data_IF_666701462636
#
_entry.id   IF_666701462636
#
_cell.length_a   1.000
_cell.length_b   1.000
_cell.length_c   1.000
_cell.angle_alpha   90.00
_cell.angle_beta   90.00
_cell.angle_gamma   90.00
#
_symmetry.space_group_name_H-M   'P 1'
#
loop_
_entity.id
_entity.type
_entity.pdbx_description
1 polymer ?
#
# COMPACT_ATOMS: atom_id res chain seq x y z
N UNK A 1 11.41 -4.05 -12.37
CA UNK A 1 12.84 -4.15 -12.54
C UNK A 1 13.08 -5.35 -12.29
N UNK A 2 14.15 -5.88 -13.32
CA UNK A 2 14.19 -7.62 -13.22
C UNK A 2 14.83 -7.61 -11.83
N UNK A 3 14.96 -9.02 -10.60
CA UNK A 3 15.38 -9.25 -9.50
C UNK A 3 15.78 -10.79 -9.49
N UNK A 4 16.63 -11.07 -8.87
CA UNK A 4 17.56 -12.29 -9.22
C UNK A 4 17.41 -13.02 -7.58
N UNK A 5 16.95 -14.07 -7.13
CA UNK A 5 16.95 -14.19 -6.09
C UNK A 5 17.63 -15.17 -6.09
N UNK A 6 18.59 -16.10 -4.47
CA UNK A 6 19.54 -16.54 -4.60
C UNK A 6 18.99 -17.87 -3.19
N UNK A 7 18.91 -18.68 -3.52
CA UNK A 7 18.63 -20.06 -2.01
C UNK A 7 19.52 -20.45 -2.32
N UNK A 8 19.96 -20.95 -0.82
CA UNK A 8 20.53 -22.74 -0.07
C UNK A 8 19.87 -23.01 0.45
N UNK A 9 19.36 -24.65 -0.48
CA UNK A 9 18.71 -25.83 0.50
C UNK A 9 18.95 -26.04 2.19
N UNK A 10 17.86 -26.24 2.52
CA UNK A 10 18.09 -26.32 3.68
C UNK A 10 17.74 -27.51 4.51
N UNK A 11 18.21 -27.81 5.61
CA UNK A 11 17.79 -29.35 5.63
C UNK A 11 16.68 -30.06 5.70
N UNK A 12 15.64 -29.24 6.36
CA UNK A 12 14.13 -29.41 6.23
C UNK A 12 13.40 -29.02 4.83
N UNK A 13 14.29 -28.65 4.34
CA UNK A 13 13.51 -28.71 2.63
C UNK A 13 13.73 -29.72 1.62
N UNK A 14 14.96 -30.42 2.07
CA UNK A 14 15.70 -31.85 1.40
C UNK A 14 13.83 -32.74 1.21
N UNK A 15 13.92 -33.03 -0.48
CA UNK A 15 13.12 -33.86 -0.61
C UNK A 15 11.82 -32.94 -1.24
N UNK A 16 11.45 -31.63 -1.37
CA UNK A 16 10.52 -31.17 -1.56
C UNK A 16 10.87 -30.68 -3.17
N UNK A 17 9.67 -30.68 -4.30
CA UNK A 17 9.33 -30.59 -5.41
C UNK A 17 10.18 -29.17 -5.27
N UNK A 18 11.37 -28.43 -6.70
CA UNK A 18 11.18 -27.11 -6.40
C UNK A 18 9.97 -26.40 -7.16
N UNK A 19 8.90 -27.19 -7.32
CA UNK A 19 7.74 -26.07 -7.52
C UNK A 19 7.13 -25.48 -6.19
N UNK A 20 6.79 -26.61 -5.54
CA UNK A 20 6.58 -26.26 -4.29
C UNK A 20 7.14 -25.80 -3.31
N UNK A 21 8.73 -25.58 -3.47
CA UNK A 21 9.67 -25.02 -2.46
C UNK A 21 9.54 -23.28 -3.25
N UNK A 22 9.31 -23.01 -4.15
CA UNK A 22 8.84 -21.73 -4.96
C UNK A 22 7.72 -21.06 -4.06
N UNK A 23 6.73 -22.50 -4.44
CA UNK A 23 4.93 -21.46 -3.80
C UNK A 23 5.52 -21.69 -2.46
N UNK A 24 6.11 -22.04 -1.95
CA UNK A 24 6.52 -22.17 -0.08
C UNK A 24 6.92 -20.25 0.08
N UNK A 25 7.72 -19.79 -1.05
CA UNK A 25 8.58 -18.78 -0.92
C UNK A 25 7.53 -17.67 -1.71
N UNK A 26 6.35 -17.59 -1.97
CA UNK A 26 5.53 -16.53 -2.48
C UNK A 26 5.36 -16.77 -3.87
N UNK A 27 6.04 -17.55 -4.45
CA UNK A 27 5.77 -17.12 -5.94
C UNK A 27 4.55 -17.19 -6.50
N UNK A 28 4.23 -16.26 -7.48
CA UNK A 28 2.17 -16.62 -7.75
C UNK A 28 2.63 -17.70 -8.87
N UNK A 29 1.50 -17.91 -9.62
CA UNK A 29 1.54 -18.77 -11.10
C UNK A 29 1.40 -17.74 -11.72
N UNK A 30 1.28 -16.21 -11.52
CA UNK A 30 1.48 -15.78 -12.60
C UNK A 30 3.12 -15.40 -12.99
N UNK A 31 3.89 -15.11 -11.86
CA UNK A 31 5.57 -15.22 -12.16
C UNK A 31 6.00 -16.31 -12.54
N UNK A 32 5.76 -17.31 -12.24
CA UNK A 32 6.31 -18.94 -12.81
C UNK A 32 5.81 -19.00 -13.95
N UNK A 33 4.75 -18.65 -14.33
CA UNK A 33 3.97 -18.83 -15.78
C UNK A 33 5.44 -17.63 -16.76
N UNK A 34 5.50 -15.90 -16.53
CA UNK A 34 6.77 -15.18 -17.15
C UNK A 34 8.00 -15.91 -17.45
N UNK A 35 8.41 -16.33 -15.98
CA UNK A 35 9.65 -17.13 -16.08
C UNK A 35 10.03 -18.46 -16.89
N UNK A 36 8.73 -18.95 -17.73
CA UNK A 36 8.74 -20.18 -18.65
C UNK A 36 9.29 -19.86 -19.68
N UNK A 37 9.56 -18.50 -20.35
CA UNK A 37 9.57 -18.25 -21.28
C UNK A 37 11.57 -18.24 -21.59
N UNK A 38 11.78 -17.54 -20.45
CA UNK A 38 13.05 -17.82 -20.27
C UNK A 38 13.62 -19.11 -19.65
N UNK A 39 14.57 -19.88 -20.51
CA UNK A 39 15.40 -21.42 -19.78
C UNK A 39 16.38 -21.38 -18.91
N UNK A 40 16.69 -20.15 -18.09
CA UNK A 40 17.93 -19.60 -17.21
C UNK A 40 17.59 -19.28 -15.93
N UNK A 41 16.00 -18.93 -16.21
CA UNK A 41 15.24 -17.69 -15.37
C UNK A 41 15.16 -18.90 -13.65
N UNK A 42 15.24 -20.54 -14.04
CA UNK A 42 15.78 -20.94 -12.62
C UNK A 42 16.62 -21.91 -12.82
N UNK A 43 17.79 -21.60 -12.30
CA UNK A 43 18.83 -22.50 -12.25
C UNK A 43 19.66 -23.37 -11.13
N UNK A 44 19.05 -25.01 -11.19
CA UNK A 44 19.61 -25.76 -9.49
C UNK A 44 21.04 -25.84 -10.11
N UNK A 45 21.87 -25.48 -8.79
CA UNK A 45 23.15 -25.58 -9.09
C UNK A 45 24.06 -25.42 -10.75
N UNK A 46 23.68 -24.41 -11.12
CA UNK A 46 24.30 -23.98 -12.11
C UNK A 46 23.37 -24.60 -13.61
N UNK A 47 22.80 -25.41 -13.28
CA UNK A 47 21.81 -26.57 -14.19
C UNK A 47 20.72 -25.40 -14.67
N UNK A 48 19.57 -25.90 -15.50
CA UNK A 48 18.50 -25.74 -15.71
C UNK A 48 17.47 -26.21 -14.33
N UNK A 49 16.61 -25.68 -13.43
CA UNK A 49 15.62 -26.49 -12.76
C UNK A 49 14.26 -26.70 -13.45
N UNK A 50 14.27 -27.87 -13.25
CA UNK A 50 12.69 -28.07 -13.40
C UNK A 50 11.80 -28.17 -12.20
N UNK A 51 10.42 -28.20 -12.83
CA UNK A 51 8.82 -27.70 -11.04
C UNK A 51 9.13 -29.11 -10.80
N UNK A 52 9.54 -30.20 -11.00
CA UNK A 52 9.92 -31.57 -10.56
C UNK A 52 11.03 -32.32 -10.09
N UNK A 53 11.82 -30.77 -9.87
CA UNK A 53 12.88 -31.58 -9.92
C UNK A 53 12.86 -31.46 -8.11
N UNK A 54 13.69 -32.26 -7.63
CA UNK A 54 14.15 -33.08 -5.93
C UNK A 54 14.99 -32.29 -5.37
N UNK A 55 14.76 -31.55 -4.71
CA UNK A 55 15.66 -30.61 -3.99
C UNK A 55 16.53 -31.46 -3.16
N UNK A 56 17.75 -30.98 -2.88
CA UNK A 56 18.85 -31.98 -1.86
C UNK A 56 19.37 -30.62 -0.88
N UNK A 57 19.76 -30.85 0.21
CA UNK A 57 20.33 -30.13 1.09
C UNK A 57 22.34 -29.86 0.78
N UNK A 58 21.87 -28.60 0.92
CA UNK A 58 23.19 -27.97 0.29
C UNK A 58 22.88 -27.39 -1.30
N UNK A 59 22.16 -27.81 -2.01
CA UNK A 59 21.59 -27.39 -3.52
C UNK A 59 21.53 -25.35 -3.35
N UNK A 60 21.99 -24.90 -4.45
CA UNK A 60 21.90 -23.82 -4.43
C UNK A 60 21.19 -23.47 -5.92
N UNK A 61 20.00 -22.75 -5.46
CA UNK A 61 19.31 -22.31 -6.38
C UNK A 61 18.86 -20.43 -6.90
N UNK A 62 19.27 -20.61 -8.01
CA UNK A 62 19.27 -19.00 -9.06
C UNK A 62 17.95 -19.07 -9.53
N UNK A 63 17.35 -17.54 -8.85
CA UNK A 63 15.76 -17.82 -9.68
C UNK A 63 16.09 -16.10 -10.73
N UNK A 64 16.00 -15.76 -11.50
CA UNK A 64 16.25 -14.52 -12.20
C UNK A 64 14.64 -14.34 -12.77
N UNK A 65 13.81 -13.31 -11.87
CA UNK A 65 12.83 -12.65 -12.29
C UNK A 65 12.41 -11.76 -12.95
N UNK A 66 11.94 -11.46 -14.61
CA UNK A 66 12.15 -10.60 -15.45
C UNK A 66 11.17 -9.51 -15.41
N UNK A 67 11.30 -8.33 -15.45
CA UNK A 67 10.69 -7.51 -15.36
C UNK A 67 9.29 -7.67 -16.95
N UNK A 68 7.78 -7.37 -16.38
CA UNK A 68 7.02 -7.72 -17.62
C UNK A 68 7.43 -6.24 -18.51
N UNK A 69 7.24 -5.95 -19.35
CA UNK A 69 7.20 -5.40 -20.77
C UNK A 69 6.43 -3.88 -19.60
N UNK A 70 6.42 -2.85 -19.79
CA UNK A 70 5.72 -1.81 -19.18
C UNK A 70 4.62 -1.34 -19.83
N UNK A 71 3.19 -1.62 -19.91
CA UNK A 71 2.32 -1.70 -20.85
C UNK A 71 1.38 -0.26 -20.45
N UNK A 72 2.10 0.47 -19.30
CA UNK A 72 1.20 1.55 -19.05
C UNK A 72 2.31 2.56 -18.96
N UNK A 73 1.69 3.45 -20.14
CA UNK A 73 2.34 4.95 -20.48
C UNK A 73 2.03 5.98 -19.33
N UNK A 74 2.46 5.42 -18.08
CA UNK A 74 2.88 6.87 -17.44
C UNK A 74 3.91 7.92 -17.65
N UNK A 75 3.43 9.10 -17.85
CA UNK A 75 4.23 10.13 -18.33
C UNK A 75 5.73 10.45 -16.93
N UNK A 76 6.58 10.65 -17.24
CA UNK A 76 7.43 11.12 -16.33
C UNK A 76 7.40 12.37 -15.94
N UNK A 77 7.10 13.23 -14.58
CA UNK A 77 7.03 13.70 -14.41
C UNK A 77 7.82 14.06 -13.21
N UNK A 78 8.50 15.37 -13.33
CA UNK A 78 9.43 15.86 -12.22
C UNK A 78 8.64 16.27 -11.22
N UNK A 79 8.80 15.93 -10.28
CA UNK A 79 8.25 15.87 -8.08
C UNK A 79 9.19 15.44 -7.33
N UNK A 80 9.09 16.91 -5.96
CA UNK A 80 9.56 16.39 -5.12
C UNK A 80 8.90 15.08 -4.13
N UNK A 81 9.71 13.50 -4.19
CA UNK A 81 9.13 13.04 -3.25
C UNK A 81 9.78 12.86 -2.55
N UNK A 82 9.24 12.63 -0.81
CA UNK A 82 9.20 11.93 0.53
C UNK A 82 9.70 10.99 0.46
N UNK A 83 10.67 10.54 0.49
CA UNK A 83 11.06 8.60 1.03
C UNK A 83 11.41 8.55 1.90
N UNK A 84 10.88 7.72 2.37
CA UNK A 84 10.74 6.95 3.89
C UNK A 84 11.55 6.06 3.97
N UNK A 85 11.77 5.14 3.15
CA UNK A 85 12.75 4.17 2.70
C UNK A 85 12.72 3.27 1.40
N UNK A 86 13.94 2.95 0.79
CA UNK A 86 14.37 2.16 -0.35
C UNK A 86 15.11 1.37 -0.27
N UNK A 87 15.03 0.22 -1.02
CA UNK A 87 16.12 -0.70 -1.26
C UNK A 87 16.07 -1.56 -2.94
N UNK A 88 16.33 -2.47 -3.23
CA UNK A 88 15.80 -3.22 -4.47
C UNK A 88 14.75 -4.02 -4.28
N UNK A 89 14.19 -3.64 -3.34
CA UNK A 89 12.36 -4.62 -3.37
C UNK A 89 11.18 -4.08 -3.45
N UNK A 90 11.34 -2.78 -2.50
CA UNK A 90 10.71 -1.79 -2.18
C UNK A 90 11.28 -0.52 -2.06
N UNK A 91 9.99 0.73 -2.36
CA UNK A 91 10.07 2.06 -1.80
C UNK A 91 9.08 2.39 -1.19
N UNK A 92 9.43 2.69 -0.24
CA UNK A 92 7.84 3.37 1.12
C UNK A 92 8.14 4.87 1.14
N UNK A 93 6.88 5.83 0.54
CA UNK A 93 7.29 7.41 0.39
C UNK A 93 6.16 7.70 1.21
N UNK A 94 6.48 8.95 2.02
CA UNK A 94 5.37 9.94 2.41
C UNK A 94 4.95 10.92 1.56
N UNK A 95 3.41 10.40 0.95
CA UNK A 95 2.98 10.67 0.22
C UNK A 95 2.37 12.04 0.89
N UNK A 96 2.16 13.40 -0.08
CA UNK A 96 1.58 14.58 0.07
C UNK A 96 0.61 14.21 -0.20
N UNK A 97 -0.66 16.26 0.20
CA UNK A 97 -1.79 16.32 -0.09
C UNK A 97 -1.71 16.76 -1.54
N UNK A 98 -3.05 16.77 -1.96
CA UNK A 98 -3.32 16.99 -3.50
C UNK A 98 -2.77 16.30 -4.40
N UNK A 99 -2.31 14.87 -4.27
CA UNK A 99 -1.79 13.73 -5.02
C UNK A 99 -2.15 12.67 -5.49
N UNK A 100 -3.27 12.42 -6.16
CA UNK A 100 -3.74 10.99 -6.67
C UNK A 100 -2.49 10.21 -6.85
N UNK A 101 -2.70 8.92 -6.08
CA UNK A 101 -2.26 7.65 -6.71
C UNK A 101 -1.70 7.00 -8.00
N UNK A 102 -2.87 7.27 -8.77
CA UNK A 102 -2.61 6.73 -10.00
C UNK A 102 -3.28 8.01 -10.64
N UNK A 103 -3.31 7.74 -12.09
CA UNK A 103 -3.54 8.53 -13.56
C UNK A 103 -5.09 8.44 -13.38
N UNK A 104 -5.80 8.87 -13.67
CA UNK A 104 -7.30 9.31 -13.79
C UNK A 104 -7.73 10.57 -15.04
N UNK A 105 -9.35 10.58 -15.27
CA UNK A 105 -9.62 11.33 -16.37
C UNK A 105 -9.51 12.74 -14.81
N UNK A 106 -8.77 13.51 -15.78
CA UNK A 106 -8.36 15.19 -15.44
C UNK A 106 -7.09 14.91 -14.48
N UNK A 107 -6.52 13.62 -14.30
CA UNK A 107 -5.13 13.53 -13.48
C UNK A 107 -4.04 13.11 -14.20
N UNK A 108 -3.77 13.35 -15.28
CA UNK A 108 -3.10 12.84 -16.51
C UNK A 108 -1.36 12.93 -15.62
N UNK A 109 -0.78 13.97 -15.10
CA UNK A 109 0.44 14.59 -14.74
C UNK A 109 0.70 14.91 -13.33
N UNK A 110 -0.35 14.90 -12.34
CA UNK A 110 0.12 15.44 -11.28
C UNK A 110 0.21 13.97 -10.02
N UNK A 111 0.35 13.24 -10.28
CA UNK A 111 -0.21 11.79 -9.44
C UNK A 111 1.69 11.21 -9.16
N UNK A 112 1.59 10.59 -8.32
CA UNK A 112 2.97 9.91 -7.37
C UNK A 112 3.15 8.88 -8.22
N UNK A 113 2.62 8.32 -9.07
CA UNK A 113 2.87 7.55 -10.34
C UNK A 113 3.97 8.45 -11.25
N UNK A 114 3.09 9.33 -11.97
CA UNK A 114 4.25 10.15 -12.67
C UNK A 114 5.44 10.85 -12.16
N UNK A 115 5.59 11.16 -10.70
CA UNK A 115 6.44 11.70 -9.37
C UNK A 115 7.62 10.06 -9.93
N UNK A 116 7.12 9.54 -9.48
CA UNK A 116 7.90 7.86 -9.15
C UNK A 116 8.56 7.13 -9.99
N UNK A 117 8.17 7.78 -11.77
CA UNK A 117 8.06 6.93 -12.89
C UNK A 117 9.51 7.88 -13.40
N UNK A 118 9.44 9.29 -13.27
CA UNK A 118 10.35 10.45 -12.90
C UNK A 118 11.79 10.01 -12.01
N UNK A 119 11.78 9.68 -11.17
CA UNK A 119 12.74 9.13 -10.78
C UNK A 119 13.44 8.11 -10.33
N UNK A 120 12.83 7.03 -11.18
CA UNK A 120 13.46 6.17 -11.67
C UNK A 120 13.81 6.18 -12.84
N UNK A 121 13.53 7.06 -13.81
CA UNK A 121 14.37 7.53 -15.34
C UNK A 121 15.36 8.31 -14.99
N UNK A 122 15.23 9.26 -14.02
CA UNK A 122 16.20 9.97 -13.46
C UNK A 122 17.74 9.29 -13.26
N UNK A 123 17.38 8.12 -12.91
CA UNK A 123 18.58 6.53 -12.05
C UNK A 123 18.64 5.97 -13.18
N UNK A 124 18.06 6.16 -14.52
CA UNK A 124 18.55 5.48 -16.24
C UNK A 124 18.24 3.56 -15.64
N UNK A 125 16.71 3.69 -14.90
CA UNK A 125 16.21 2.81 -14.35
C UNK A 125 14.76 2.55 -14.59
N UNK A 126 14.35 1.45 -15.63
CA UNK A 126 13.24 1.11 -16.10
C UNK A 126 12.22 0.73 -14.94
N UNK A 127 10.94 1.26 -14.46
CA UNK A 127 10.22 1.07 -13.62
C UNK A 127 8.92 0.47 -13.92
N UNK A 128 8.00 -0.46 -13.65
CA UNK A 128 6.67 -0.73 -13.55
C UNK A 128 6.23 -0.71 -12.13
N UNK A 129 5.10 1.22 -12.24
CA UNK A 129 4.71 1.33 -11.38
C UNK A 129 3.47 -0.02 -10.84
N UNK A 130 3.66 -0.07 -9.27
CA UNK A 130 3.12 -0.95 -8.66
C UNK A 130 3.16 -0.47 -7.05
N UNK A 131 1.59 0.07 -6.87
CA UNK A 131 1.17 0.36 -5.73
C UNK A 131 0.39 -0.39 -4.58
N UNK A 132 0.86 -0.98 -3.70
CA UNK A 132 -0.01 -2.15 -2.54
C UNK A 132 -0.77 -1.89 -2.19
N UNK A 133 -0.81 -0.57 -1.39
CA UNK A 133 -1.79 0.47 -0.65
C UNK A 133 -1.74 1.75 -1.37
N UNK A 134 -3.43 2.21 -1.33
CA UNK A 134 -3.77 3.60 -2.09
C UNK A 134 -4.12 4.17 -1.12
N UNK A 135 -4.46 5.50 -1.40
CA UNK A 135 -4.60 6.70 -0.66
C UNK A 135 -5.40 7.82 -1.34
N UNK A 136 -6.10 8.36 -0.51
CA UNK A 136 -6.91 9.31 -1.46
C UNK A 136 -6.51 10.71 -1.82
N UNK A 137 -6.67 11.47 -2.63
CA UNK A 137 -5.86 12.68 -3.07
C UNK A 137 -5.47 13.28 -1.98
N UNK A 138 -5.78 13.56 -0.94
CA UNK A 138 -5.61 14.70 -0.24
C UNK A 138 -5.20 14.15 1.28
N UNK A 139 -5.17 12.35 1.00
CA UNK A 139 -5.08 11.76 2.76
C UNK A 139 -3.48 11.96 2.42
N UNK A 140 -2.54 12.34 3.16
CA UNK A 140 -1.28 11.95 3.62
C UNK A 140 -0.32 10.91 4.03
N UNK A 141 0.74 10.75 4.30
CA UNK A 141 1.71 9.42 4.56
C UNK A 141 1.85 8.80 3.63
N UNK A 142 2.43 7.36 4.51
CA UNK A 142 2.99 6.38 4.36
C UNK A 142 2.18 5.44 3.06
N UNK A 143 2.95 4.93 1.93
CA UNK A 143 2.57 4.19 0.72
C UNK A 143 3.74 3.26 0.41
N UNK A 144 3.62 1.94 0.34
CA UNK A 144 4.78 1.27 -0.46
C UNK A 144 3.97 0.87 -1.86
N UNK A 145 5.49 0.96 -2.67
CA UNK A 145 5.93 0.47 -4.00
C UNK A 145 6.20 -0.59 -3.93
N UNK A 146 6.07 -1.94 -4.53
CA UNK A 146 6.90 -2.81 -5.32
C UNK A 146 8.17 -2.38 -6.42
N UNK A 147 8.97 -2.46 -6.44
CA UNK A 147 10.12 -2.49 -7.53
C UNK A 147 10.31 -3.40 -8.41
N UNK A 148 9.59 -4.77 -8.15
CA UNK A 148 9.45 -6.10 -8.83
C UNK A 148 8.82 -6.47 -8.68
N UNK A 149 8.34 -7.57 -9.25
CA UNK A 149 6.62 -8.50 -9.82
C UNK A 149 6.90 -9.37 -8.45
N UNK A 150 7.90 -10.21 -7.66
CA UNK A 150 8.10 -10.75 -6.83
C UNK A 150 7.51 -10.50 -5.46
N UNK A 151 8.05 -8.80 -5.38
CA UNK A 151 7.50 -7.97 -4.03
C UNK A 151 6.95 -7.57 -4.39
N UNK A 152 5.91 -7.09 -5.20
CA UNK A 152 4.31 -7.14 -5.45
C UNK A 152 3.48 -8.01 -5.17
N UNK A 153 3.89 -9.28 -5.52
CA UNK A 153 3.14 -10.48 -5.38
C UNK A 153 3.01 -10.56 -3.85
N UNK A 154 3.99 -11.32 -3.47
CA UNK A 154 4.16 -11.21 -1.68
C UNK A 154 3.35 -10.19 -1.27
N UNK A 155 3.68 -8.58 -1.27
CA UNK A 155 2.90 -7.44 -0.31
C UNK A 155 1.36 -7.70 -1.04
N UNK A 156 0.81 -8.16 -2.03
CA UNK A 156 -0.14 -7.91 -2.35
C UNK A 156 -0.93 -9.04 -1.76
N UNK A 157 -0.18 -10.22 -1.65
CA UNK A 157 -0.67 -11.42 -0.72
C UNK A 157 -0.56 -11.52 0.97
N UNK A 158 0.52 -10.66 1.12
CA UNK A 158 -0.13 -10.17 2.66
C UNK A 158 -0.81 -9.02 2.89
N UNK A 159 -1.03 -8.46 2.38
CA UNK A 159 -2.44 -6.96 2.04
C UNK A 159 -3.70 -7.87 2.44
N UNK A 160 -3.58 -9.10 1.40
CA UNK A 160 -5.22 -9.91 1.34
C UNK A 160 -4.89 -10.47 2.55
N UNK A 161 -4.32 -11.17 3.00
CA UNK A 161 -4.28 -11.89 4.39
C UNK A 161 -4.35 -10.89 5.73
N UNK A 162 -4.54 -9.67 5.28
CA UNK A 162 -4.84 -8.54 6.72
C UNK A 162 -3.28 -8.61 7.49
N UNK A 163 -2.00 -8.89 6.86
CA UNK A 163 -0.69 -8.77 7.47
C UNK A 163 0.13 -7.27 7.60
N UNK A 164 -0.19 -6.88 6.37
CA UNK A 164 0.16 -5.53 6.03
C UNK A 164 -0.82 -4.71 7.33
N UNK A 165 -0.18 -4.07 8.72
CA UNK A 165 -0.67 -3.30 9.54
C UNK A 165 -0.67 -1.66 8.68
N UNK A 166 -1.98 -0.99 8.90
CA UNK A 166 -1.89 0.32 8.79
C UNK A 166 -2.65 1.27 9.86
N UNK A 167 -1.92 2.05 10.55
CA UNK A 167 -2.20 3.08 11.14
C UNK A 167 -2.60 4.07 10.96
N UNK A 168 -3.52 4.85 10.85
CA UNK A 168 -3.90 6.27 10.29
C UNK A 168 -4.07 7.20 11.82
N UNK A 169 -3.66 8.79 11.79
CA UNK A 169 -4.11 9.56 12.42
C UNK A 169 -5.14 10.83 11.63
N UNK A 170 -6.23 10.62 12.76
CA UNK A 170 -7.53 11.71 11.75
C UNK A 170 -7.67 12.69 13.10
N UNK A 171 -8.17 14.09 12.36
CA UNK A 171 -8.60 14.90 13.13
C UNK A 171 -10.29 14.97 12.88
N UNK A 172 -11.21 14.81 13.65
CA UNK A 172 -12.55 14.49 13.67
C UNK A 172 -13.49 15.83 14.68
N UNK A 173 -14.44 16.17 13.96
CA UNK A 173 -15.20 16.88 14.52
C UNK A 173 -15.95 16.28 15.91
N UNK A 174 -16.53 17.10 16.59
CA UNK A 174 -17.05 16.72 18.26
C UNK A 174 -16.16 15.62 18.74
N UNK A 175 -16.57 15.22 20.34
CA UNK A 175 -15.53 14.43 20.78
C UNK A 175 -16.47 13.40 20.67
N UNK A 176 -15.70 12.80 20.46
CA UNK A 176 -15.84 10.79 19.49
C UNK A 176 -15.71 10.07 21.17
N UNK A 177 -16.25 9.13 20.90
CA UNK A 177 -16.02 8.25 22.30
C UNK A 177 -14.51 7.44 22.22
N UNK A 178 -14.08 7.03 23.54
CA UNK A 178 -12.93 6.76 23.86
C UNK A 178 -12.09 5.90 22.96
N UNK A 179 -13.15 4.45 22.37
CA UNK A 179 -12.56 3.61 21.74
C UNK A 179 -14.13 2.82 20.89
N UNK A 180 -13.72 2.56 19.71
CA UNK A 180 -15.22 1.93 19.11
C UNK A 180 -14.25 1.01 17.83
N UNK A 181 -15.18 0.22 17.56
CA UNK A 181 -15.42 -0.34 16.22
C UNK A 181 -16.63 -0.06 15.52
N UNK A 182 -16.28 0.48 14.08
CA UNK A 182 -17.08 1.02 13.24
C UNK A 182 -17.27 -0.52 12.10
N UNK A 183 -17.94 -1.19 12.48
CA UNK A 183 -18.77 -2.44 11.16
C UNK A 183 -19.85 -2.03 10.31
N UNK A 184 -19.58 -1.61 9.30
CA UNK A 184 -20.70 -0.82 8.14
C UNK A 184 -20.34 -1.20 7.39
N UNK A 185 -20.70 -2.16 6.03
CA UNK A 185 -20.49 -2.13 4.91
C UNK A 185 -20.95 -0.64 3.64
N UNK A 186 -20.56 -0.46 2.93
CA UNK A 186 -19.72 0.40 2.19
C UNK A 186 -20.17 0.48 0.65
N UNK A 187 -21.09 1.05 -0.15
CA UNK A 187 -21.21 1.10 -1.27
C UNK A 187 -21.11 2.77 -1.91
N UNK A 188 -20.94 2.34 -3.01
CA UNK A 188 -21.08 3.87 -4.00
C UNK A 188 -23.06 4.61 -3.79
N UNK A 189 -22.27 5.70 -3.44
CA UNK A 189 -24.33 6.76 -3.47
C UNK A 189 -24.33 6.62 -4.93
N UNK A 190 -25.68 6.44 -4.90
CA UNK A 190 -26.49 6.16 -6.19
C UNK A 190 -26.32 7.70 -6.93
N UNK A 191 -26.37 8.56 -6.42
CA UNK A 191 -26.24 10.04 -7.75
C UNK A 191 -24.79 10.23 -7.84
N UNK A 192 -23.50 9.00 -7.27
CA UNK A 192 -22.28 10.12 -7.41
C UNK A 192 -21.78 9.21 -8.05
N UNK A 193 -20.31 9.27 -8.92
CA UNK A 193 -19.56 8.03 -9.34
C UNK A 193 -18.52 8.12 -8.40
N UNK A 194 -18.36 8.92 -7.46
CA UNK A 194 -17.32 9.31 -6.82
C UNK A 194 -17.19 8.92 -4.91
N UNK A 195 -18.79 9.54 -4.27
CA UNK A 195 -18.99 9.57 -3.31
C UNK A 195 -19.11 7.76 -3.32
N UNK A 196 -19.01 7.62 -1.52
CA UNK A 196 -19.35 6.50 -0.66
C UNK A 196 -20.31 6.52 0.43
N UNK A 197 -20.98 5.74 0.79
CA UNK A 197 -21.50 5.65 2.24
C UNK A 197 -21.95 4.47 2.59
N UNK A 198 -22.72 4.18 3.86
CA UNK A 198 -22.80 3.07 4.19
C UNK A 198 -23.77 2.70 3.66
N UNK A 199 -23.90 1.50 3.25
CA UNK A 199 -25.20 0.45 2.43
C UNK A 199 -25.01 -0.92 3.34
N UNK A 200 -25.92 -0.77 3.80
CA UNK A 200 -26.06 -2.26 4.24
C UNK A 200 -27.38 -3.29 3.30
N UNK A 201 -27.34 -2.73 2.61
CA UNK A 201 -27.89 -3.74 1.34
C UNK A 201 -26.87 -4.22 -0.07
N UNK A 202 -26.37 -3.40 -0.25
CA UNK A 202 -24.92 -3.63 -1.47
C UNK A 202 -23.77 -3.18 -1.09
N UNK A 203 -23.16 -2.85 -0.21
CA UNK A 203 -22.23 -2.35 0.43
C UNK A 203 -21.40 -3.12 0.66
N UNK A 204 -19.90 -3.37 0.10
CA UNK A 204 -18.93 -4.21 0.64
C UNK A 204 -18.13 -4.12 2.14
N UNK A 205 -17.90 -4.97 2.80
CA UNK A 205 -18.04 -5.45 4.64
C UNK A 205 -16.47 -4.43 4.57
N UNK A 206 -16.99 -3.71 5.46
CA UNK A 206 -15.68 -2.73 5.74
C UNK A 206 -15.60 -2.59 7.80
N UNK A 207 -14.51 -2.74 8.05
CA UNK A 207 -14.43 -2.41 9.33
C UNK A 207 -13.30 -1.84 9.77
N UNK A 208 -13.71 -0.62 10.64
CA UNK A 208 -12.55 0.27 11.18
C UNK A 208 -12.70 0.16 12.97
N UNK A 209 -11.33 0.00 13.57
CA UNK A 209 -11.47 -0.09 14.66
C UNK A 209 -10.76 1.76 15.03
N UNK A 210 -11.05 2.40 16.32
CA UNK A 210 -10.52 3.94 16.33
C UNK A 210 -10.25 3.95 18.20
N UNK A 211 -9.00 4.34 18.16
CA UNK A 211 -9.00 5.13 19.71
C UNK A 211 -8.54 6.83 19.54
N UNK A 212 -9.49 7.36 20.43
CA UNK A 212 -9.44 8.76 20.78
C UNK A 212 -8.44 8.75 21.90
N UNK A 213 -7.30 9.38 21.05
CA UNK A 213 -5.96 9.84 21.41
C UNK A 213 -6.11 10.83 22.30
N UNK A 214 -6.14 12.15 21.97
CA UNK A 214 -6.52 13.63 22.47
C UNK A 214 -7.76 14.60 22.07
N UNK A 215 -8.28 15.79 22.85
CA UNK A 215 -9.32 16.38 22.45
C UNK A 215 -8.98 17.56 22.34
N UNK A 216 -9.02 18.72 21.57
CA UNK A 216 -8.97 20.10 21.76
C UNK A 216 -10.41 20.69 21.20
N UNK A 217 -10.80 21.98 22.29
CA UNK A 217 -12.58 22.54 22.31
C UNK A 217 -13.46 21.09 21.32
N UNK A 218 -14.00 21.40 20.48
CA UNK A 218 -14.74 20.61 19.94
C UNK A 218 -14.32 19.82 18.67
N UNK A 219 -13.14 18.84 18.61
CA UNK A 219 -12.58 18.22 17.81
C UNK A 219 -11.74 17.13 18.93
N UNK A 220 -11.56 15.98 17.94
CA UNK A 220 -10.93 15.17 18.40
C UNK A 220 -9.91 14.30 17.34
N UNK A 221 -9.00 14.13 18.09
CA UNK A 221 -7.38 13.39 16.99
C UNK A 221 -7.56 11.77 17.65
N UNK A 222 -7.77 11.20 17.08
CA UNK A 222 -8.02 10.13 16.68
C UNK A 222 -6.84 8.97 16.13
N UNK A 223 -6.73 7.63 16.18
CA UNK A 223 -5.95 6.46 16.02
C UNK A 223 -6.84 5.21 14.70
N UNK A 224 -6.69 5.38 13.85
CA UNK A 224 -7.59 3.92 13.64
C UNK A 224 -6.73 3.26 12.83
N UNK A 225 -7.32 2.03 13.15
CA UNK A 225 -7.06 1.03 12.21
C UNK A 225 -7.95 0.00 11.27
N UNK A 226 -7.37 -0.36 10.09
CA UNK A 226 -8.31 -0.46 9.30
C UNK A 226 -8.00 -2.34 8.76
N UNK A 227 -9.12 -3.31 9.72
CA UNK A 227 -8.94 -4.44 8.86
C UNK A 227 -9.47 -4.86 7.74
N UNK A 228 -10.40 -3.57 6.27
CA UNK A 228 -10.33 -3.31 5.40
C UNK A 228 -9.73 -2.23 4.92
N UNK A 229 -9.63 -2.10 3.77
CA UNK A 229 -9.45 -0.79 2.90
C UNK A 229 -10.48 -0.54 1.55
N UNK A 230 -11.32 0.32 1.76
CA UNK A 230 -12.53 0.33 1.21
C UNK A 230 -12.46 1.80 0.55
N UNK A 231 -12.97 2.26 -0.39
CA UNK A 231 -12.31 4.01 -1.29
C UNK A 231 -13.16 4.69 -0.30
N UNK A 232 -12.67 5.54 0.73
CA UNK A 232 -12.99 6.86 1.24
C UNK A 232 -13.76 5.66 2.98
N UNK A 233 -13.14 4.73 3.56
CA UNK A 233 -13.52 4.14 4.09
C UNK A 233 -13.71 4.82 5.90
N UNK A 234 -12.42 5.20 5.76
CA UNK A 234 -12.50 6.31 7.17
C UNK A 234 -13.16 7.06 7.35
N UNK A 235 -13.35 7.89 5.82
CA UNK A 235 -14.06 9.29 6.08
C UNK A 235 -15.56 8.72 5.89
N UNK A 236 -15.96 8.14 5.39
CA UNK A 236 -17.36 7.33 5.21
C UNK A 236 -17.92 6.98 6.68
N UNK A 237 -16.83 6.25 7.44
CA UNK A 237 -16.85 5.73 8.70
C UNK A 237 -17.41 6.41 9.98
N UNK A 238 -16.31 7.68 9.87
CA UNK A 238 -16.50 8.32 10.83
C UNK A 238 -17.56 9.74 10.95
N UNK A 239 -18.07 9.89 9.27
CA UNK A 239 -19.40 10.69 9.08
C UNK A 239 -20.46 9.74 9.86
N UNK A 240 -20.60 8.59 9.67
CA UNK A 240 -21.59 7.38 10.06
C UNK A 240 -21.88 7.66 11.55
N UNK A 241 -20.69 7.74 12.25
CA UNK A 241 -20.88 7.68 13.45
C UNK A 241 -20.90 8.82 14.15
N UNK A 242 -21.25 10.17 13.30
CA UNK A 242 -21.47 11.39 13.58
C UNK A 242 -20.23 12.34 13.91
N UNK A 243 -18.86 11.93 14.02
CA UNK A 243 -17.69 12.80 13.69
C UNK A 243 -17.00 12.81 12.43
N UNK A 244 -17.62 14.19 11.49
CA UNK A 244 -17.10 13.95 10.15
C UNK A 244 -15.44 14.60 10.20
N UNK A 245 -14.57 14.32 9.31
CA UNK A 245 -13.59 14.98 9.05
C UNK A 245 -13.70 16.57 8.41
N UNK A 246 -13.13 17.24 9.22
CA UNK A 246 -13.30 18.50 8.72
C UNK A 246 -12.26 18.80 7.36
N UNK A 247 -12.92 19.89 6.79
CA UNK A 247 -11.94 19.77 5.89
C UNK A 247 -12.58 18.95 4.51
N UNK A 248 -12.95 18.31 4.22
CA UNK A 248 -13.28 16.90 3.56
C UNK A 248 -14.78 17.31 2.90
N UNK A 249 -14.00 17.82 0.96
CA UNK A 249 -14.69 17.98 0.42
C UNK A 249 -16.10 17.42 -0.07
N UNK A 250 -16.16 16.43 0.48
CA UNK A 250 -17.30 15.88 0.04
C UNK A 250 -17.80 15.24 1.41
N UNK A 251 -17.50 14.61 2.20
CA UNK A 251 -17.96 14.88 3.29
C UNK A 251 -18.26 15.82 4.89
N UNK A 252 -17.27 16.60 4.68
CA UNK A 252 -17.98 17.83 5.48
C UNK A 252 -16.79 18.80 5.29
N UNK A 253 -17.52 19.73 4.45
CA UNK A 253 -16.90 20.90 3.74
C UNK A 253 -16.39 21.74 4.71
N UNK A 254 -16.47 21.78 5.78
CA UNK A 254 -15.60 23.01 7.08
C UNK A 254 -14.66 23.72 6.84
N UNK A 255 -14.21 24.37 6.19
CA UNK A 255 -12.51 24.82 6.12
C UNK A 255 -12.02 25.76 6.97
N UNK A 256 -12.75 25.43 8.07
CA UNK A 256 -12.00 26.86 9.06
C UNK A 256 -11.19 26.28 9.66
N UNK A 257 -10.61 24.88 10.05
CA UNK A 257 -9.24 25.08 10.28
C UNK A 257 -8.49 24.02 9.62
N UNK A 258 -8.64 23.37 8.71
CA UNK A 258 -7.80 22.94 7.55
C UNK A 258 -8.55 22.96 6.11
N UNK A 259 -7.70 22.81 5.54
CA UNK A 259 -8.24 23.06 3.36
C UNK A 259 -8.61 21.65 3.26
N UNK A 260 -8.26 20.22 3.41
CA UNK A 260 -7.91 19.38 3.16
C UNK A 260 -8.65 18.27 4.25
N UNK A 261 -9.35 17.02 3.84
CA UNK A 261 -9.48 15.66 5.18
C UNK A 261 -8.50 16.07 6.15
N UNK A 262 -8.04 15.89 7.22
CA UNK A 262 -7.12 15.72 8.13
C UNK A 262 -7.20 14.12 8.70
N UNK A 263 -6.40 13.64 7.57
CA UNK A 263 -6.33 12.15 7.72
C UNK A 263 -5.02 11.97 6.96
N UNK A 264 -4.41 11.17 7.66
CA UNK A 264 -2.58 10.95 7.38
C UNK A 264 -2.53 9.41 7.54
N UNK A 265 -1.79 8.97 7.11
CA UNK A 265 -1.10 7.36 7.12
C UNK A 265 0.22 7.02 8.02
N UNK A 266 -0.09 7.20 9.16
CA UNK A 266 0.57 7.14 10.04
C UNK A 266 1.86 6.28 9.78
N UNK A 267 1.79 4.86 10.18
CA UNK A 267 2.29 3.85 10.15
C UNK A 267 2.34 2.80 9.56
N UNK A 268 3.10 1.98 8.69
CA UNK A 268 3.00 0.55 8.20
C UNK A 268 3.92 0.01 8.96
N UNK A 269 3.24 -1.40 9.08
CA UNK A 269 3.85 -2.39 9.90
C UNK A 269 3.79 -3.58 9.00
N UNK A 270 5.05 -4.41 8.49
CA UNK A 270 4.94 -5.57 7.01
C UNK A 270 6.37 -6.15 7.22
N UNK A 271 5.90 -7.58 6.85
CA UNK A 271 7.49 -8.08 6.63
C UNK A 271 7.71 -8.18 5.33
N UNK A 272 9.08 -7.87 5.30
CA UNK A 272 9.80 -7.63 4.14
C UNK A 272 9.88 -8.82 3.22
N UNK A 273 9.40 -8.36 1.77
CA UNK A 273 9.00 -9.27 1.09
C UNK A 273 9.89 -10.51 0.58
N UNK A 274 11.20 -9.96 0.47
CA UNK A 274 12.25 -11.38 0.40
C UNK A 274 13.15 -11.42 1.50
N UNK A 275 13.21 -10.65 2.32
CA UNK A 275 14.21 -10.87 3.73
C UNK A 275 12.93 -11.59 4.53
N UNK A 276 11.79 -11.05 4.65
CA UNK A 276 10.77 -11.76 5.85
C UNK A 276 10.84 -11.32 6.91
N UNK A 277 12.11 -10.36 7.04
CA UNK A 277 12.00 -8.77 8.30
C UNK A 277 10.91 -8.57 8.64
N UNK A 278 10.46 -8.05 10.10
CA UNK A 278 9.45 -6.99 10.21
C UNK A 278 9.80 -5.37 10.20
N UNK A 279 9.49 -5.01 9.43
CA UNK A 279 9.33 -3.51 9.48
C UNK A 279 8.38 -2.46 9.49
N UNK A 280 8.88 -1.70 10.45
CA UNK A 280 7.38 -0.17 11.18
C UNK A 280 8.46 0.74 10.59
N UNK A 281 7.30 1.44 9.47
CA UNK A 281 7.82 2.56 9.06
C UNK A 281 7.06 3.71 9.29
N UNK A 282 7.44 4.73 9.92
CA UNK A 282 6.45 5.96 10.38
C UNK A 282 6.46 7.15 9.26
N UNK A 283 5.66 7.87 8.97
CA UNK A 283 5.75 8.86 7.91
C UNK A 283 5.77 10.25 9.62
N UNK A 284 6.03 11.13 9.10
CA UNK A 284 6.24 12.60 9.97
C UNK A 284 4.57 12.94 10.42
N UNK A 285 4.22 13.61 11.00
CA UNK A 285 2.86 14.17 11.00
C UNK A 285 2.99 15.67 10.04
N UNK A 286 2.40 15.81 9.23
CA UNK A 286 2.50 17.44 8.40
C UNK A 286 2.12 18.02 9.25
N UNK A 287 2.93 19.24 9.13
CA UNK A 287 2.49 20.39 9.61
C UNK A 287 0.82 21.08 9.80
N UNK A 288 0.62 21.52 8.60
CA UNK A 288 -0.96 21.50 8.19
C UNK A 288 -1.80 21.22 9.48
N UNK A 289 -1.63 19.51 9.52
CA UNK A 289 -2.33 18.56 10.19
C UNK A 289 -2.05 18.97 11.97
N UNK A 290 -0.80 19.37 12.56
CA UNK A 290 -0.47 19.62 13.60
C UNK A 290 -1.12 20.97 13.67
N UNK A 291 -1.11 22.05 13.19
CA UNK A 291 -1.41 23.31 13.07
C UNK A 291 -3.10 23.10 13.51
N UNK A 292 -4.02 22.49 12.41
CA UNK A 292 -5.04 22.31 12.63
C UNK A 292 -5.41 21.78 14.01
N UNK A 293 -4.81 20.94 14.76
CA UNK A 293 -5.31 20.17 16.08
C UNK A 293 -5.55 21.24 16.81
N UNK A 294 -3.74 22.21 17.19
CA UNK A 294 -3.70 22.97 17.94
C UNK A 294 -4.47 24.66 17.78
N UNK A 295 -5.37 24.98 16.62
CA UNK A 295 -5.89 26.11 16.25
C UNK A 295 -7.26 25.79 16.17
N UNK A 296 -8.11 24.46 16.07
CA UNK A 296 -8.92 24.53 16.89
C UNK A 296 -10.13 24.31 17.62
#
# INVERSE_FOLDING_TARGET
MDRILTYTIKPEQEGMQLLDFLRSKGFSRGILSSMKADKNAIQLNGERGFGKSILQAGDSLHIHIPEADNTENILPVKMDLSILYEDEDILVINKAADMPVHPSIGNYDNTLANGVTWYFKEKGQQFVYRCINRLDRDTTGALILAKNPYSAAVLSAQMKQRQIRRTYLAIVQGIAPEQGTIDAPIGRAADSTIERQVDFANGESAVTHYERLDTYHSYSLIDLHLETGRTHQIRVHMKYIGHPLPGDFLYNPDYRIIKRQPLHSFQLEFAHPVTGENMCITAPVPEDFADAFHRS
#
